data_IF_623655808310
#
_entry.id   IF_623655808310
#
_cell.length_a   1.000
_cell.length_b   1.000
_cell.length_c   1.000
_cell.angle_alpha   90.00
_cell.angle_beta   90.00
_cell.angle_gamma   90.00
#
_symmetry.space_group_name_H-M   'P 1'
#
loop_
_entity.id
_entity.type
_entity.pdbx_description
1 polymer ?
#
# COMPACT_ATOMS: atom_id res chain seq x y z
N UNK A 1 19.53 20.14 -8.46
CA UNK A 1 18.35 20.74 -8.98
C UNK A 1 17.15 20.19 -8.73
N UNK A 2 15.93 20.23 -7.86
CA UNK A 2 15.05 19.40 -7.89
C UNK A 2 13.89 19.84 -9.11
N UNK A 3 13.57 19.49 -10.19
CA UNK A 3 12.98 19.04 -11.41
C UNK A 3 11.32 19.08 -10.15
N UNK A 4 11.02 20.59 -9.90
CA UNK A 4 9.27 19.88 -9.70
C UNK A 4 8.65 19.62 -11.08
N UNK A 5 8.24 18.59 -10.90
CA UNK A 5 6.85 17.79 -11.96
C UNK A 5 5.92 18.27 -12.01
N UNK A 6 5.61 19.29 -11.78
CA UNK A 6 3.94 19.83 -12.17
C UNK A 6 3.89 20.17 -13.52
N UNK A 7 3.43 18.33 -14.38
CA UNK A 7 2.67 18.17 -15.13
C UNK A 7 1.13 17.93 -15.21
N UNK A 8 1.06 18.82 -15.95
CA UNK A 8 -0.46 18.95 -16.59
C UNK A 8 -0.97 18.03 -17.20
N UNK A 9 -2.03 17.21 -17.17
CA UNK A 9 -2.75 16.51 -17.76
C UNK A 9 -2.90 16.35 -19.38
N UNK A 10 -2.58 15.95 -20.97
CA UNK A 10 -3.00 16.39 -21.75
C UNK A 10 -4.01 15.61 -22.01
N UNK A 11 -4.42 14.25 -21.24
CA UNK A 11 -5.67 13.69 -22.07
C UNK A 11 -5.35 12.48 -20.95
N UNK A 12 -6.98 11.84 -21.03
CA UNK A 12 -7.49 10.49 -20.07
C UNK A 12 -8.33 9.92 -21.20
N UNK A 13 -8.27 8.52 -21.38
CA UNK A 13 -8.66 7.91 -22.20
C UNK A 13 -9.63 6.64 -21.95
N UNK A 14 -10.51 6.46 -22.09
CA UNK A 14 -11.07 4.95 -21.94
C UNK A 14 -10.47 3.81 -22.94
N UNK A 15 -10.14 2.97 -22.57
CA UNK A 15 -9.67 1.88 -23.00
C UNK A 15 -10.15 0.36 -23.31
N UNK A 16 -10.79 0.31 -22.39
CA UNK A 16 -11.90 -0.59 -21.51
C UNK A 16 -12.66 -0.09 -20.88
N UNK A 17 -13.66 -1.50 -20.71
CA UNK A 17 -15.01 -1.06 -19.27
C UNK A 17 -13.93 -0.51 -17.84
N UNK A 18 -13.02 -0.79 -17.65
CA UNK A 18 -12.55 -0.91 -16.69
C UNK A 18 -11.16 -0.02 -16.73
N UNK A 19 -10.29 0.37 -17.18
CA UNK A 19 -9.40 0.91 -17.40
C UNK A 19 -9.20 2.35 -18.16
N UNK A 20 -8.95 3.72 -17.89
CA UNK A 20 -8.75 4.58 -18.30
C UNK A 20 -7.05 4.99 -18.10
N UNK A 21 -6.61 5.05 -19.42
CA UNK A 21 -5.26 5.79 -19.64
C UNK A 21 -5.15 7.01 -19.35
N UNK A 22 -3.98 7.46 -18.76
CA UNK A 22 -3.96 9.17 -18.82
C UNK A 22 -2.31 9.61 -19.04
N UNK A 23 -2.32 10.52 -20.22
CA UNK A 23 -1.44 10.98 -20.34
C UNK A 23 -0.70 12.62 -20.02
N UNK A 24 -0.04 12.50 -19.43
CA UNK A 24 0.93 13.95 -19.00
C UNK A 24 1.54 14.58 -19.97
N UNK A 25 1.79 15.78 -19.58
CA UNK A 25 2.48 17.12 -20.55
C UNK A 25 3.83 16.78 -20.69
N UNK A 26 4.19 15.63 -19.74
CA UNK A 26 5.97 15.32 -20.13
C UNK A 26 6.13 14.14 -20.38
N UNK A 27 4.87 13.75 -20.69
CA UNK A 27 4.85 12.69 -21.80
C UNK A 27 5.26 10.70 -20.70
N UNK A 28 4.86 11.30 -19.50
CA UNK A 28 4.51 10.54 -18.43
C UNK A 28 2.91 9.36 -18.44
N UNK A 29 2.78 8.69 -18.04
CA UNK A 29 1.36 7.49 -18.46
C UNK A 29 1.41 7.29 -17.15
N UNK A 30 -0.31 7.51 -16.58
CA UNK A 30 -0.82 6.85 -15.82
C UNK A 30 -1.45 5.79 -16.14
N UNK A 31 -1.98 4.77 -15.71
CA UNK A 31 -3.39 3.37 -15.62
C UNK A 31 -3.95 3.88 -14.68
N UNK A 32 -5.11 4.51 -14.55
CA UNK A 32 -6.24 3.80 -13.36
C UNK A 32 -7.53 2.38 -13.92
N UNK A 33 -7.29 1.88 -13.10
CA UNK A 33 -8.11 0.51 -13.24
C UNK A 33 -8.86 -0.50 -12.73
N UNK A 34 -10.46 -0.26 -12.83
CA UNK A 34 -11.22 -0.54 -11.36
C UNK A 34 -11.11 -2.11 -11.52
N UNK A 35 -10.88 -2.91 -9.78
CA UNK A 35 -11.15 -3.84 -9.51
C UNK A 35 -13.21 -3.91 -8.87
N UNK A 36 -13.16 -3.52 -8.91
CA UNK A 36 -14.97 -2.94 -8.24
C UNK A 36 -15.58 -1.64 -8.38
N UNK A 37 -17.11 -1.15 -8.42
CA UNK A 37 -17.21 0.04 -8.18
C UNK A 37 -16.32 0.93 -6.95
N UNK A 38 -15.80 0.14 -5.94
CA UNK A 38 -15.19 1.59 -5.15
C UNK A 38 -13.81 0.66 -4.70
N UNK A 39 -13.02 -0.06 -5.70
CA UNK A 39 -11.83 -0.68 -5.65
C UNK A 39 -11.30 -0.46 -6.96
N UNK A 40 -10.05 0.89 -7.15
CA UNK A 40 -8.94 0.94 -8.01
C UNK A 40 -7.91 0.70 -8.07
N UNK A 41 -7.02 0.58 -8.91
CA UNK A 41 -5.25 0.52 -9.16
C UNK A 41 -5.40 1.74 -10.29
N UNK A 42 -4.02 2.30 -9.18
CA UNK A 42 -3.19 3.30 -9.67
C UNK A 42 -1.74 2.68 -10.17
N UNK A 43 -1.32 2.80 -11.50
CA UNK A 43 -0.17 2.24 -11.73
C UNK A 43 0.44 3.20 -12.66
N UNK A 44 1.81 3.71 -12.30
CA UNK A 44 3.03 4.71 -12.81
C UNK A 44 4.22 4.47 -13.09
N UNK A 45 4.51 4.16 -14.24
CA UNK A 45 6.23 3.53 -14.26
C UNK A 45 6.56 4.81 -15.18
N UNK A 46 7.85 5.27 -14.37
CA UNK A 46 8.78 6.35 -14.44
C UNK A 46 9.39 6.42 -16.03
N UNK A 47 9.63 5.10 -16.51
CA UNK A 47 9.89 4.88 -17.88
C UNK A 47 8.71 5.20 -19.02
N UNK A 48 7.61 5.70 -18.69
CA UNK A 48 6.11 5.61 -19.25
C UNK A 48 5.64 4.62 -19.91
N UNK A 49 5.86 3.45 -19.19
CA UNK A 49 5.54 2.32 -19.59
C UNK A 49 3.88 2.34 -18.59
N UNK A 50 2.69 1.49 -19.10
CA UNK A 50 1.46 1.23 -18.54
C UNK A 50 1.86 -0.67 -18.19
N UNK A 51 0.47 -0.41 -17.40
CA UNK A 51 0.17 -1.69 -16.48
C UNK A 51 -0.66 -2.70 -17.83
N UNK A 52 -0.73 -2.16 -18.95
CA UNK A 52 -0.81 -3.68 -19.83
C UNK A 52 0.88 -3.87 -20.54
N UNK A 53 1.43 -3.41 -20.56
CA UNK A 53 2.78 -3.61 -21.06
C UNK A 53 4.17 -2.26 -19.98
N UNK A 54 4.32 -2.98 -19.03
CA UNK A 54 5.11 -2.10 -18.55
C UNK A 54 6.64 -2.42 -18.65
N UNK A 55 7.41 -1.08 -18.44
CA UNK A 55 8.68 -1.37 -18.69
C UNK A 55 9.36 -1.79 -16.93
N UNK A 56 8.62 -1.25 -16.31
CA UNK A 56 8.96 -1.99 -14.61
C UNK A 56 7.60 -3.52 -14.47
N UNK A 57 8.08 -4.48 -14.26
CA UNK A 57 6.93 -5.48 -13.78
C UNK A 57 7.26 -5.49 -12.11
N UNK A 58 5.30 -5.20 -11.71
CA UNK A 58 5.21 -5.37 -10.40
C UNK A 58 5.83 -6.70 -10.04
N UNK A 59 6.55 -7.13 -8.94
CA UNK A 59 7.46 -8.03 -7.90
C UNK A 59 6.44 -9.03 -7.40
N UNK A 60 5.22 -8.22 -6.24
CA UNK A 60 4.58 -9.06 -5.65
C UNK A 60 3.79 -9.97 -6.20
N UNK A 61 3.15 -10.85 -5.81
CA UNK A 61 2.10 -11.72 -6.47
C UNK A 61 1.16 -12.62 -5.19
N UNK A 62 0.71 -11.69 -4.70
CA UNK A 62 -0.30 -11.62 -3.52
C UNK A 62 -1.86 -11.49 -3.59
N UNK A 63 -2.39 -11.06 -5.66
CA UNK A 63 -3.48 -11.62 -5.40
C UNK A 63 -4.00 -12.63 -5.93
N UNK A 64 -5.34 -12.46 -5.46
CA UNK A 64 -6.27 -13.93 -6.02
C UNK A 64 -6.14 -14.02 -7.33
N UNK A 65 -6.94 -15.09 -7.72
CA UNK A 65 -6.81 -15.41 -9.27
C UNK A 65 -7.90 -14.50 -10.04
N UNK A 66 -9.13 -14.22 -9.29
CA UNK A 66 -9.97 -13.57 -9.95
C UNK A 66 -10.11 -12.62 -9.06
N UNK A 67 -9.75 -11.30 -8.85
CA UNK A 67 -9.43 -10.07 -7.47
C UNK A 67 -10.41 -9.19 -8.02
N UNK A 68 -11.14 -9.28 -9.33
CA UNK A 68 -12.31 -8.73 -9.70
C UNK A 68 -13.67 -8.68 -9.31
N UNK A 69 -14.42 -7.64 -8.84
CA UNK A 69 -15.84 -7.43 -9.43
C UNK A 69 -16.19 -6.69 -10.44
N UNK A 70 -16.92 -7.16 -10.56
CA UNK A 70 -18.24 -6.05 -11.79
C UNK A 70 -17.84 -4.18 -11.43
N UNK A 71 -17.61 -3.94 -12.58
CA UNK A 71 -17.78 -2.35 -12.01
C UNK A 71 -19.10 -2.11 -13.92
N UNK A 72 -20.05 -2.04 -13.73
CA UNK A 72 -21.58 -1.53 -14.19
C UNK A 72 -21.06 -0.14 -15.18
N UNK A 73 -20.62 0.53 -14.92
CA UNK A 73 -20.79 1.74 -15.48
C UNK A 73 -19.92 3.29 -15.51
N UNK A 74 -18.75 3.07 -15.51
CA UNK A 74 -17.06 3.70 -15.49
C UNK A 74 -17.51 4.83 -17.01
N UNK A 75 -17.55 5.82 -16.36
CA UNK A 75 -17.75 7.34 -16.77
C UNK A 75 -16.10 8.16 -17.05
N UNK A 76 -16.22 8.49 -18.09
CA UNK A 76 -14.81 9.75 -18.18
C UNK A 76 -15.02 11.40 -19.01
N UNK A 77 -15.42 12.10 -17.84
CA UNK A 77 -15.52 13.06 -18.46
C UNK A 77 -14.78 14.48 -17.95
N UNK A 78 -14.95 15.18 -19.04
CA UNK A 78 -13.78 16.78 -18.69
C UNK A 78 -14.87 17.99 -18.74
N UNK A 79 -14.47 18.44 -17.72
CA UNK A 79 -15.39 19.34 -17.20
C UNK A 79 -14.44 20.58 -16.46
N UNK A 80 -14.37 22.08 -16.80
CA UNK A 80 -13.91 23.00 -16.21
C UNK A 80 -12.58 23.10 -15.36
N UNK A 81 -11.66 22.47 -16.53
CA UNK A 81 -10.48 22.10 -15.90
C UNK A 81 -9.62 20.44 -15.14
N UNK A 82 -11.24 19.96 -15.06
CA UNK A 82 -11.01 18.28 -14.14
C UNK A 82 -11.18 17.32 -15.37
N UNK A 83 -10.44 16.21 -15.32
CA UNK A 83 -11.40 15.04 -15.91
C UNK A 83 -11.76 13.88 -14.54
N UNK A 84 -13.08 13.74 -14.85
CA UNK A 84 -13.83 13.01 -13.77
C UNK A 84 -14.14 11.46 -14.12
N UNK A 85 -13.29 10.30 -13.48
CA UNK A 85 -13.78 9.35 -13.65
C UNK A 85 -14.75 8.82 -12.42
N UNK A 86 -16.04 8.13 -13.15
CA UNK A 86 -16.90 7.83 -12.17
C UNK A 86 -17.91 6.58 -12.13
N UNK A 87 -17.99 5.85 -11.06
CA UNK A 87 -18.28 4.45 -11.06
C UNK A 87 -19.62 4.83 -9.87
N UNK A 88 -20.25 3.68 -9.32
CA UNK A 88 -21.66 3.95 -8.57
C UNK A 88 -20.77 4.34 -7.22
N UNK A 89 -19.57 3.56 -6.85
CA UNK A 89 -19.32 4.06 -5.61
C UNK A 89 -17.93 4.69 -5.67
N UNK A 90 -17.16 5.23 -6.25
CA UNK A 90 -16.37 6.08 -6.20
C UNK A 90 -16.32 6.85 -7.62
N UNK A 91 -15.78 8.23 -7.32
CA UNK A 91 -16.34 9.48 -8.27
C UNK A 91 -14.18 10.10 -7.88
N UNK A 92 -13.22 9.98 -8.98
CA UNK A 92 -12.00 10.45 -9.02
C UNK A 92 -12.19 11.98 -9.89
N UNK A 93 -11.36 12.94 -9.79
CA UNK A 93 -11.24 14.14 -10.58
C UNK A 93 -9.91 14.47 -9.94
N UNK A 94 -9.17 14.13 -11.63
CA UNK A 94 -8.02 14.76 -11.82
C UNK A 94 -7.56 16.32 -12.47
N UNK A 95 -7.11 17.06 -11.65
CA UNK A 95 -6.76 18.32 -12.04
C UNK A 95 -6.16 17.89 -13.07
N UNK A 96 -6.84 19.04 -14.20
CA UNK A 96 -5.20 18.82 -16.02
C UNK A 96 -4.25 19.75 -15.91
N UNK A 97 -4.48 20.77 -14.49
CA UNK A 97 -3.31 21.47 -14.52
C UNK A 97 -1.93 21.19 -13.74
N UNK A 98 -2.66 20.70 -12.67
CA UNK A 98 -1.60 20.04 -11.85
C UNK A 98 -1.39 18.75 -11.36
N UNK A 99 -2.20 17.87 -12.63
CA UNK A 99 -2.31 16.60 -12.48
C UNK A 99 -2.45 15.88 -11.21
N UNK A 100 -3.03 16.69 -10.25
CA UNK A 100 -3.45 16.31 -8.51
C UNK A 100 -4.72 15.35 -8.67
N UNK A 101 -4.65 14.21 -8.26
CA UNK A 101 -5.77 13.64 -7.66
C UNK A 101 -6.75 13.48 -6.42
N UNK A 102 -8.02 14.13 -6.73
CA UNK A 102 -8.76 13.90 -5.27
C UNK A 102 -9.84 12.56 -5.48
N UNK A 103 -10.26 11.99 -4.35
CA UNK A 103 -10.76 10.85 -4.87
C UNK A 103 -12.36 10.96 -4.14
N UNK A 104 -13.25 10.78 -4.30
CA UNK A 104 -14.75 10.82 -3.37
C UNK A 104 -14.78 9.69 -3.27
N UNK A 105 -15.86 9.81 -2.10
CA UNK A 105 -17.21 8.85 -1.84
C UNK A 105 -18.68 9.17 -2.33
N UNK A 106 -18.79 9.20 -3.78
CA UNK A 106 -19.91 9.49 -4.73
C UNK A 106 -21.67 9.52 -3.29
N UNK A 107 -21.47 8.30 -2.38
CA UNK A 107 -22.70 8.60 -1.50
C UNK A 107 -22.36 8.93 -0.46
N UNK A 108 -21.77 9.23 0.12
CA UNK A 108 -21.47 10.66 1.33
C UNK A 108 -20.92 12.29 0.56
N UNK A 109 -21.01 12.15 -0.55
CA UNK A 109 -20.27 13.23 -1.28
C UNK A 109 -18.53 13.70 -0.53
N UNK A 110 -18.28 12.72 0.24
CA UNK A 110 -17.07 13.05 1.18
C UNK A 110 -15.45 12.78 0.26
N UNK A 111 -14.95 13.97 0.12
CA UNK A 111 -13.13 13.74 -0.31
C UNK A 111 -12.57 12.88 0.58
N UNK A 112 -12.17 11.75 0.62
CA UNK A 112 -11.57 10.84 0.81
C UNK A 112 -10.20 10.75 1.08
N UNK A 113 -9.73 10.94 -0.06
CA UNK A 113 -8.19 11.29 -0.34
C UNK A 113 -8.37 12.17 -1.40
N UNK A 114 -7.09 13.11 -1.04
CA UNK A 114 -6.47 14.15 -1.95
C UNK A 114 -4.81 14.70 -1.89
N UNK A 115 -4.62 13.93 -2.71
CA UNK A 115 -3.34 14.52 -3.12
C UNK A 115 -2.63 15.69 -3.05
N UNK A 116 -1.66 16.27 -2.48
CA UNK A 116 -1.02 17.62 -2.20
C UNK A 116 -0.20 18.01 -2.98
N UNK A 117 0.67 17.44 -3.49
CA UNK A 117 1.82 17.09 -4.47
C UNK A 117 1.92 16.08 -5.53
N UNK A 118 2.53 16.39 -6.54
CA UNK A 118 2.89 15.13 -7.66
C UNK A 118 3.41 14.02 -7.08
N UNK A 119 3.26 12.70 -7.76
CA UNK A 119 3.91 12.08 -6.93
C UNK A 119 6.00 11.77 -7.91
N UNK A 120 6.38 11.61 -6.77
CA UNK A 120 7.60 11.81 -6.91
C UNK A 120 8.44 10.70 -7.09
N UNK A 121 9.23 10.33 -8.54
CA UNK A 121 10.19 9.46 -8.79
C UNK A 121 11.20 9.72 -8.41
N UNK A 122 12.12 9.46 -7.54
CA UNK A 122 13.30 9.40 -7.30
C UNK A 122 14.48 8.50 -7.48
N UNK A 123 15.77 8.73 -7.84
CA UNK A 123 16.42 7.69 -7.80
C UNK A 123 16.65 6.11 -7.21
N UNK A 124 15.89 6.16 -6.32
CA UNK A 124 15.87 4.62 -5.35
C UNK A 124 14.25 4.50 -4.69
N UNK A 125 13.06 5.93 -4.95
CA UNK A 125 12.05 5.32 -3.90
C UNK A 125 11.00 6.60 -5.09
N UNK A 126 9.62 5.86 -4.62
CA UNK A 126 8.82 7.03 -5.50
C UNK A 126 7.89 7.34 -4.18
N UNK A 127 7.48 8.21 -4.37
CA UNK A 127 6.66 9.17 -3.01
C UNK A 127 5.51 9.40 -3.33
N UNK A 128 4.58 9.00 -2.90
CA UNK A 128 2.75 9.63 -2.70
C UNK A 128 2.93 10.39 -1.65
N UNK A 129 2.20 12.12 -2.03
CA UNK A 129 1.77 13.26 -0.47
C UNK A 129 0.34 13.20 -0.97
N UNK A 130 -0.21 13.00 0.54
CA UNK A 130 -1.67 13.38 0.81
C UNK A 130 -1.98 14.05 1.82
N UNK A 131 -3.19 14.63 2.14
CA UNK A 131 -3.80 15.42 3.20
C UNK A 131 -4.18 14.46 3.98
N UNK A 132 -3.91 14.80 5.51
CA UNK A 132 -4.33 14.67 6.49
C UNK A 132 -5.36 15.19 6.95
N UNK A 133 -6.44 14.68 7.28
CA UNK A 133 -7.58 15.81 8.29
C UNK A 133 -7.04 15.57 9.26
N UNK A 134 -8.05 16.66 10.49
CA UNK A 134 -7.67 16.78 11.74
C UNK A 134 -8.39 15.40 12.64
N UNK A 135 -9.42 14.99 11.95
CA UNK A 135 -9.93 13.95 12.95
C UNK A 135 -10.26 12.26 12.08
N UNK A 136 -8.87 12.05 11.50
CA UNK A 136 -8.06 11.28 10.32
C UNK A 136 -7.13 10.62 11.56
N UNK A 137 -7.60 9.01 11.25
CA UNK A 137 -6.77 8.36 12.09
C UNK A 137 -6.29 7.13 11.45
N UNK A 138 -4.72 6.29 11.11
CA UNK A 138 -4.67 5.97 10.77
C UNK A 138 -4.08 4.35 11.07
N UNK A 139 -4.41 3.18 10.42
CA UNK A 139 -4.50 1.72 11.03
C UNK A 139 -4.28 1.00 9.86
N UNK A 140 -3.22 0.06 9.99
CA UNK A 140 -2.97 -1.01 9.65
C UNK A 140 -0.99 -1.17 9.39
N UNK A 141 -0.03 -1.21 8.35
CA UNK A 141 0.90 -1.51 8.26
C UNK A 141 1.66 -3.01 8.55
N UNK A 142 0.95 -3.97 9.20
CA UNK A 142 1.31 -5.01 9.68
C UNK A 142 1.37 -4.83 10.83
N UNK A 143 2.00 -5.87 11.58
CA UNK A 143 2.82 -5.91 13.30
C UNK A 143 3.29 -4.68 13.37
N UNK A 144 3.27 -3.83 13.40
CA UNK A 144 3.69 -2.98 13.93
C UNK A 144 3.87 -2.95 15.77
N UNK A 145 4.73 -3.15 16.75
CA UNK A 145 4.17 -3.65 18.25
C UNK A 145 4.53 -2.42 18.84
N UNK A 146 3.60 -2.55 19.80
CA UNK A 146 3.51 -1.19 20.56
C UNK A 146 2.33 0.00 20.07
N UNK A 147 1.92 -0.62 18.96
CA UNK A 147 1.55 0.45 17.76
C UNK A 147 0.35 0.49 17.41
N UNK A 148 -0.87 0.88 18.06
CA UNK A 148 -2.21 0.94 17.71
C UNK A 148 -2.72 2.03 16.10
N UNK A 149 -2.83 2.98 16.83
CA UNK A 149 -3.02 3.86 16.06
C UNK A 149 -1.91 4.27 15.24
N UNK A 150 -1.61 4.90 14.14
CA UNK A 150 -0.20 5.65 13.73
C UNK A 150 -0.51 7.38 13.63
N UNK A 151 -1.46 7.94 13.25
CA UNK A 151 -1.17 9.27 13.37
C UNK A 151 0.05 9.79 14.38
N UNK A 152 0.30 10.53 13.88
CA UNK A 152 1.55 11.66 14.52
C UNK A 152 2.88 10.66 14.35
N UNK A 153 2.91 9.27 13.69
CA UNK A 153 4.11 8.49 13.60
C UNK A 153 4.51 8.21 12.18
N UNK A 154 5.54 7.77 12.56
CA UNK A 154 6.46 7.66 11.14
C UNK A 154 6.84 5.38 11.54
N UNK A 155 6.37 5.10 10.26
CA UNK A 155 6.30 3.61 10.37
C UNK A 155 7.10 2.67 9.11
N UNK A 156 8.02 2.08 9.77
CA UNK A 156 8.71 1.30 8.78
C UNK A 156 7.56 -0.07 8.04
N UNK A 157 7.56 0.14 6.96
CA UNK A 157 7.62 -1.20 5.98
C UNK A 157 9.01 -1.91 5.49
N UNK A 158 9.16 -2.20 6.42
CA UNK A 158 10.29 -3.18 6.35
C UNK A 158 10.56 -3.96 7.51
N UNK A 159 10.67 -5.25 7.09
CA UNK A 159 11.19 -6.82 8.15
C UNK A 159 12.16 -6.53 8.60
N UNK A 160 12.11 -5.70 10.17
CA UNK A 160 12.97 -5.57 11.33
C UNK A 160 13.53 -6.85 11.91
N UNK A 161 12.36 -8.04 12.03
CA UNK A 161 12.36 -9.09 12.81
C UNK A 161 12.59 -8.59 14.27
N UNK A 162 12.03 -7.36 14.80
CA UNK A 162 12.22 -7.05 15.91
C UNK A 162 10.51 -6.72 16.90
N UNK A 163 10.24 -7.61 18.50
CA UNK A 163 9.62 -8.12 19.20
C UNK A 163 9.00 -6.62 19.87
N UNK A 164 10.70 -6.01 20.07
CA UNK A 164 10.59 -4.80 21.23
C UNK A 164 9.33 -3.84 20.61
N UNK A 165 8.96 -2.96 21.59
CA UNK A 165 8.47 -1.82 21.46
C UNK A 165 8.44 -0.89 20.51
N UNK A 166 8.00 -0.52 19.61
CA UNK A 166 8.28 0.50 18.39
C UNK A 166 9.00 -0.68 17.29
N UNK A 167 9.54 -1.68 17.22
CA UNK A 167 9.75 -2.57 16.27
C UNK A 167 8.67 -2.99 15.13
N UNK A 168 9.22 -3.83 14.12
CA UNK A 168 8.66 -4.32 13.34
C UNK A 168 8.66 -5.73 12.94
N UNK A 169 7.79 -6.98 13.58
CA UNK A 169 7.79 -7.62 13.31
C UNK A 169 7.40 -8.31 11.99
N UNK A 170 6.21 -8.02 11.40
CA UNK A 170 5.84 -8.69 9.81
C UNK A 170 4.92 -7.18 9.61
N UNK A 171 5.89 -6.21 8.48
CA UNK A 171 5.08 -5.16 7.92
C UNK A 171 4.38 -5.24 7.03
N UNK A 172 3.33 -4.64 6.80
CA UNK A 172 2.28 -5.45 5.12
C UNK A 172 1.98 -3.75 4.95
N UNK A 173 2.24 -3.79 3.43
CA UNK A 173 1.92 -2.57 2.49
C UNK A 173 0.57 -1.88 2.93
N UNK A 174 -0.09 -2.47 3.44
CA UNK A 174 -1.23 -2.00 3.68
C UNK A 174 -1.84 -1.20 4.99
N UNK A 175 -2.53 -0.01 4.31
CA UNK A 175 -3.79 0.62 5.90
C UNK A 175 -4.84 1.13 5.59
N UNK A 176 -5.50 1.61 6.24
CA UNK A 176 -6.55 1.94 6.09
C UNK A 176 -6.76 3.54 6.92
N UNK A 177 -7.87 4.48 6.96
CA UNK A 177 -7.88 5.50 7.47
C UNK A 177 -9.48 5.67 7.81
N UNK A 178 -9.62 5.93 8.93
CA UNK A 178 -11.25 6.56 9.20
C UNK A 178 -11.72 7.56 8.18
N UNK A 179 -10.53 8.28 7.59
CA UNK A 179 -11.82 9.11 6.20
C UNK A 179 -12.13 8.38 5.43
N UNK A 180 -12.64 6.96 5.01
CA UNK A 180 -12.65 6.52 4.62
C UNK A 180 -12.49 5.57 3.35
N UNK A 181 -11.53 5.18 3.17
CA UNK A 181 -10.19 4.74 2.58
C UNK A 181 -9.28 3.48 3.00
N UNK A 182 -8.94 2.79 2.42
CA UNK A 182 -8.10 2.04 2.71
C UNK A 182 -6.99 1.89 1.77
N UNK A 183 -5.28 1.44 1.58
CA UNK A 183 -4.38 1.70 0.76
C UNK A 183 -3.69 0.16 0.67
N UNK A 184 -3.43 0.04 -0.52
CA UNK A 184 -2.26 -1.39 -0.62
C UNK A 184 -1.30 -0.99 -1.59
N UNK A 185 0.04 -0.44 -1.16
CA UNK A 185 1.08 -0.98 -2.27
C UNK A 185 1.15 -2.00 -2.36
N UNK A 186 1.21 -2.44 -3.94
CA UNK A 186 1.18 -3.99 -4.57
C UNK A 186 3.28 -4.22 -4.59
N UNK A 187 3.45 -3.99 -4.03
CA UNK A 187 5.22 -4.22 -3.47
C UNK A 187 5.62 -5.28 -2.30
N UNK A 188 6.80 -6.10 -2.85
CA UNK A 188 7.72 -6.48 -1.29
C UNK A 188 8.80 -5.67 -1.22
N UNK A 189 8.67 -4.68 -1.85
CA UNK A 189 10.04 -3.28 -1.28
C UNK A 189 9.85 -2.97 0.10
N UNK A 190 10.96 -2.34 0.48
CA UNK A 190 10.18 -1.76 2.07
C UNK A 190 10.23 -0.41 1.52
N UNK A 191 9.40 0.26 2.68
CA UNK A 191 8.78 1.48 2.54
C UNK A 191 8.77 2.42 4.01
N UNK A 192 8.22 3.72 4.13
CA UNK A 192 8.33 4.20 5.29
C UNK A 192 6.85 4.72 4.73
N UNK A 193 6.47 4.72 5.96
CA UNK A 193 4.66 6.16 5.83
C UNK A 193 4.72 7.02 7.05
N UNK A 194 5.02 8.41 6.72
CA UNK A 194 4.88 9.25 7.47
C UNK A 194 3.23 9.46 7.92
N UNK A 195 2.64 9.59 8.95
CA UNK A 195 1.26 10.07 9.49
C UNK A 195 1.59 11.39 9.82
N UNK A 196 1.60 12.41 9.18
CA UNK A 196 1.69 13.73 9.94
C UNK A 196 3.01 14.07 10.73
N UNK A 197 3.52 13.05 11.28
CA UNK A 197 4.99 12.96 12.26
C UNK A 197 5.72 14.34 11.85
N UNK A 198 6.29 14.06 10.41
CA UNK A 198 7.34 15.39 10.18
C UNK A 198 6.38 16.36 9.99
N UNK A 199 5.51 16.75 9.22
CA UNK A 199 4.70 17.67 8.74
C UNK A 199 3.32 17.40 9.00
N UNK A 200 2.61 18.38 9.43
CA UNK A 200 1.18 18.34 10.47
C UNK A 200 0.29 18.25 9.06
N UNK A 201 -1.03 17.75 9.09
CA UNK A 201 -1.85 17.63 8.09
C UNK A 201 -1.33 17.16 6.76
N UNK A 202 0.27 16.14 6.89
CA UNK A 202 0.47 15.77 5.56
C UNK A 202 0.72 13.82 5.73
N UNK A 203 0.13 13.36 5.06
CA UNK A 203 0.60 11.48 5.33
C UNK A 203 1.39 11.63 3.73
N UNK A 204 2.87 10.97 3.77
CA UNK A 204 3.63 10.89 3.20
C UNK A 204 4.24 9.61 3.04
N UNK A 205 4.35 8.79 1.69
CA UNK A 205 4.35 7.41 1.87
C UNK A 205 5.85 7.28 1.02
N UNK A 206 6.18 6.08 1.06
CA UNK A 206 7.47 5.51 0.15
C UNK A 206 7.97 4.45 0.40
N UNK A 207 8.11 4.23 -1.13
CA UNK A 207 8.51 2.96 -1.18
C UNK A 207 10.07 3.31 -1.88
N UNK A 208 10.61 1.88 -1.84
CA UNK A 208 12.13 1.54 -2.62
C UNK A 208 11.68 0.80 -3.92
N UNK A 209 10.79 2.02 -5.18
CA UNK A 209 10.73 1.05 -6.29
C UNK A 209 10.80 2.21 -7.51
N UNK A 210 10.93 1.25 -8.79
CA UNK A 210 11.25 2.41 -9.37
C UNK A 210 9.17 2.96 -10.78
N UNK A 211 8.52 2.20 -9.58
CA UNK A 211 7.06 2.55 -10.02
C UNK A 211 6.17 2.43 -9.42
N UNK A 212 4.93 3.02 -9.34
CA UNK A 212 3.86 3.50 -8.85
C UNK A 212 3.19 2.38 -8.88
N UNK A 213 2.81 1.40 -7.84
CA UNK A 213 1.66 0.14 -8.24
C UNK A 213 0.45 0.35 -6.98
N UNK A 214 -0.21 1.19 -6.47
CA UNK A 214 -1.16 1.21 -5.65
C UNK A 214 -2.80 0.92 -5.56
N UNK A 215 -3.39 -0.37 -5.18
CA UNK A 215 -4.65 -0.37 -4.81
C UNK A 215 -5.11 0.75 -3.64
N UNK A 216 -6.37 1.10 -4.44
CA UNK A 216 -7.67 2.58 -2.99
C UNK A 216 -8.29 1.71 -2.86
N UNK A 217 -9.27 1.38 -1.91
CA UNK A 217 -10.37 1.26 -1.15
C UNK A 217 -10.98 2.50 -1.05
N UNK A 218 -12.54 2.15 -1.17
CA UNK A 218 -13.12 3.98 -0.84
C UNK A 218 -14.37 2.48 -0.16
N UNK A 219 -14.58 3.30 1.19
CA UNK A 219 -15.65 2.47 1.60
C UNK A 219 -16.00 2.87 3.19
N UNK A 220 -16.79 3.09 4.12
CA UNK A 220 -17.25 3.45 5.06
C UNK A 220 -16.55 1.99 6.91
N UNK A 221 -15.51 2.51 6.97
CA UNK A 221 -15.21 1.63 8.28
C UNK A 221 -14.71 0.53 8.11
N UNK A 222 -14.18 -0.08 9.09
CA UNK A 222 -12.71 -0.60 8.94
C UNK A 222 -13.30 -2.27 8.72
N UNK A 223 -14.10 -2.67 8.81
CA UNK A 223 -14.71 -3.77 8.23
C UNK A 223 -15.01 -4.25 7.10
N UNK A 224 -15.82 -3.41 6.69
CA UNK A 224 -15.94 -3.23 5.33
C UNK A 224 -14.45 -2.81 4.07
N UNK A 225 -13.66 -1.95 4.78
CA UNK A 225 -12.36 -1.87 3.93
C UNK A 225 -11.32 -3.44 3.69
N UNK A 226 -11.31 -3.89 5.13
CA UNK A 226 -10.93 -4.98 5.21
C UNK A 226 -10.99 -6.17 4.29
N UNK A 227 -12.49 -6.52 3.73
CA UNK A 227 -13.49 -6.77 2.46
C UNK A 227 -12.97 -6.87 1.82
N UNK A 228 -13.01 -5.08 1.35
CA UNK A 228 -12.34 -5.07 0.02
C UNK A 228 -10.69 -5.59 0.17
N UNK A 229 -9.84 -5.02 1.22
CA UNK A 229 -9.07 -5.64 0.79
C UNK A 229 -8.92 -7.59 0.69
N UNK A 230 -9.69 -8.33 1.14
CA UNK A 230 -9.33 -9.10 0.95
C UNK A 230 -10.08 -9.96 -0.35
N UNK A 231 -11.08 -9.10 -1.02
CA UNK A 231 -11.23 -8.67 -2.26
C UNK A 231 -9.94 -9.16 -3.09
N UNK A 232 -9.31 -8.70 -2.96
CA UNK A 232 -7.74 -8.39 -3.56
C UNK A 232 -6.84 -9.75 -3.40
N UNK A 233 -7.33 -9.82 -2.04
CA UNK A 233 -5.68 -11.03 -1.70
C UNK A 233 -6.30 -12.24 -1.03
N UNK A 234 -7.27 -12.24 -0.96
CA UNK A 234 -8.39 -13.64 -0.62
C UNK A 234 -8.74 -13.52 1.61
N UNK A 235 -9.49 -14.88 1.66
CA UNK A 235 -9.57 -14.20 2.72
C UNK A 235 -8.99 -15.46 3.95
N UNK A 236 -8.68 -14.28 4.80
CA UNK A 236 -7.58 -14.98 5.60
C UNK A 236 -8.01 -16.47 6.09
N UNK A 237 -6.67 -17.40 6.54
CA UNK A 237 -7.43 -18.55 6.95
C UNK A 237 -7.61 -18.48 7.98
N UNK A 238 -8.81 -19.41 8.58
CA UNK A 238 -9.62 -19.58 10.29
C UNK A 238 -8.82 -20.69 10.80
N UNK A 239 -7.56 -20.20 11.76
CA UNK A 239 -6.99 -21.05 12.13
C UNK A 239 -7.77 -21.91 13.79
N UNK A 240 -7.49 -23.26 13.53
CA UNK A 240 -8.09 -23.79 14.63
C UNK A 240 -7.39 -23.44 16.17
N UNK A 241 -8.35 -23.43 17.15
CA UNK A 241 -7.95 -22.98 18.43
C UNK A 241 -6.58 -22.90 18.86
N UNK A 242 -6.15 -24.37 19.06
CA UNK A 242 -4.74 -25.05 18.79
C UNK A 242 -3.53 -23.94 18.42
N UNK A 243 -4.23 -23.60 16.98
CA UNK A 243 -3.25 -22.81 16.48
C UNK A 243 -2.62 -21.66 16.83
N UNK A 244 -3.59 -21.00 18.00
CA UNK A 244 -3.19 -19.82 18.51
C UNK A 244 -2.48 -20.32 19.65
N UNK A 245 -2.29 -21.50 20.24
CA UNK A 245 -1.05 -21.50 21.07
C UNK A 245 0.48 -21.45 20.37
N UNK A 246 1.23 -20.58 21.06
CA UNK A 246 2.38 -20.97 21.04
C UNK A 246 3.53 -21.96 21.44
N UNK A 247 3.60 -22.62 19.93
CA UNK A 247 4.71 -24.01 20.24
C UNK A 247 5.89 -23.41 19.67
N UNK A 248 6.90 -22.87 20.65
CA UNK A 248 8.39 -22.38 20.54
C UNK A 248 9.05 -23.59 20.07
N UNK A 249 8.95 -23.65 19.12
CA UNK A 249 10.43 -24.46 18.61
C UNK A 249 11.80 -23.73 18.50
N UNK A 250 12.43 -23.66 19.86
CA UNK A 250 13.75 -22.96 19.81
C UNK A 250 14.96 -23.73 18.56
N UNK A 251 15.05 -23.08 17.92
CA UNK A 251 16.22 -23.63 16.99
C UNK A 251 17.01 -23.83 17.33
N UNK A 252 17.30 -22.35 17.92
CA UNK A 252 18.70 -21.74 18.43
C UNK A 252 19.20 -22.26 19.17
N UNK A 253 19.00 -23.60 19.86
CA UNK A 253 20.13 -24.10 20.64
C UNK A 253 21.29 -25.16 20.26
N UNK A 254 21.14 -25.09 18.83
CA UNK A 254 22.61 -25.50 18.29
C UNK A 254 23.75 -25.02 18.07
N UNK A 255 23.47 -23.33 18.08
CA UNK A 255 24.10 -22.20 18.23
C UNK A 255 24.88 -21.91 19.23
N UNK A 256 24.25 -22.40 20.23
CA UNK A 256 25.03 -21.75 21.92
C UNK A 256 25.43 -23.27 22.36
N UNK A 257 25.52 -24.33 21.99
CA UNK A 257 26.22 -25.58 22.04
C UNK A 257 27.40 -26.18 21.56
N UNK A 258 28.32 -26.25 22.01
CA UNK A 258 29.36 -26.76 21.49
C UNK A 258 30.07 -27.84 22.25
N UNK A 259 30.74 -28.94 21.46
CA UNK A 259 31.46 -29.72 21.88
C UNK A 259 32.56 -29.52 23.00
N UNK A 260 32.29 -30.41 24.15
CA UNK A 260 32.94 -30.07 25.36
C UNK A 260 33.09 -31.71 26.22
N UNK A 261 34.26 -32.14 26.82
CA UNK A 261 34.52 -33.23 27.30
C UNK A 261 33.05 -32.92 28.36
N UNK A 262 32.80 -32.11 29.06
CA UNK A 262 32.30 -31.84 30.10
C UNK A 262 30.95 -31.56 30.22
N UNK A 263 30.93 -31.68 28.92
CA UNK A 263 29.21 -31.52 28.62
C UNK A 263 27.84 -32.69 28.76
N UNK A 264 26.93 -32.07 28.49
CA UNK A 264 25.98 -33.30 28.25
C UNK A 264 26.09 -33.92 27.16
N UNK A 265 25.68 -35.75 27.25
CA UNK A 265 26.16 -36.63 26.62
C UNK A 265 24.65 -36.47 25.27
N UNK A 266 24.65 -36.47 24.07
CA UNK A 266 23.87 -36.37 23.19
C UNK A 266 23.27 -37.46 22.09
N UNK A 267 22.63 -37.93 21.22
CA UNK A 267 22.22 -38.89 20.86
C UNK A 267 23.07 -39.33 20.01
N UNK A 268 23.91 -38.37 19.36
CA UNK A 268 25.04 -38.49 18.73
C UNK A 268 26.42 -39.21 19.18
N UNK A 269 26.45 -39.37 20.11
CA UNK A 269 27.29 -39.99 20.92
C UNK A 269 28.48 -38.66 21.76
N UNK A 270 28.74 -37.48 21.07
CA UNK A 270 29.13 -36.67 21.47
C UNK A 270 28.49 -35.70 22.49
N UNK A 271 29.41 -34.95 23.14
CA UNK A 271 29.16 -34.28 24.91
C UNK A 271 29.20 -32.58 24.35
N UNK A 272 28.13 -31.92 24.45
CA UNK A 272 27.95 -30.38 24.25
C UNK A 272 27.57 -30.29 25.47
N UNK A 273 28.09 -28.55 25.82
CA UNK A 273 28.01 -27.68 26.92
C UNK A 273 27.38 -26.21 26.22
N UNK A 274 26.64 -25.72 26.87
CA UNK A 274 26.07 -24.68 26.81
C UNK A 274 27.00 -23.65 26.45
N UNK A 275 27.05 -22.80 25.35
CA UNK A 275 28.12 -21.62 25.74
C UNK A 275 27.76 -20.44 25.87
N UNK A 276 27.92 -19.99 27.40
CA UNK A 276 27.30 -18.45 27.94
C UNK A 276 27.99 -17.41 26.69
#
# INVERSE_FOLDING_TARGET
VRQEQTSGILRAEKINPTTVDVLFANQQRMTIDFYGENIFRVFQDNSGGVIRDPEAKPEAQILVDQPRRKVSGLSVDEKDGYITLTTAQVRIELNKQTGLMKVFNPLTGKCVIEEVAPVVFGPKEVTVTLKENPEEYFYGGGVQNGRFSHKGKVIAIENQNSWTDGGVASPAPFYWSTNGYGMMWYTFRKGEYDFGATEKNIVKLSHNSSYLDIFYMVNDGAVSLLNDFYQLTGNPVLLPKFGFYEGHLNAYNRDYWKEDEKGILFEDGKRYKESQ
#
